data_IF_320273259266
#
_entry.id   IF_320273259266
#
_cell.length_a   1.000
_cell.length_b   1.000
_cell.length_c   1.000
_cell.angle_alpha   90.00
_cell.angle_beta   90.00
_cell.angle_gamma   90.00
#
_symmetry.space_group_name_H-M   'P 1'
#
loop_
_entity.id
_entity.type
_entity.pdbx_description
1 polymer ?
#
# COMPACT_ATOMS: atom_id res chain seq x y z
N UNK A 1 42.42 -23.10 -35.47
CA UNK A 1 43.19 -21.08 -35.00
C UNK A 1 41.82 -21.21 -34.24
N UNK A 2 41.75 -20.86 -32.87
CA UNK A 2 40.79 -19.95 -32.92
C UNK A 2 41.46 -19.71 -30.97
N UNK A 3 42.03 -18.17 -31.58
CA UNK A 3 42.58 -16.88 -29.92
C UNK A 3 41.33 -16.74 -28.61
N UNK A 4 42.02 -16.83 -27.41
CA UNK A 4 40.85 -16.21 -26.65
C UNK A 4 40.80 -14.99 -26.93
N UNK A 5 39.33 -14.19 -26.70
CA UNK A 5 39.19 -12.81 -26.88
C UNK A 5 40.06 -12.25 -25.60
N UNK A 6 40.80 -10.91 -26.01
CA UNK A 6 41.65 -9.87 -24.95
C UNK A 6 40.80 -9.59 -23.67
N UNK A 7 40.54 -9.51 -22.84
CA UNK A 7 40.05 -8.52 -22.09
C UNK A 7 40.20 -7.36 -21.92
N UNK A 8 39.08 -6.11 -22.21
CA UNK A 8 39.37 -4.79 -22.22
C UNK A 8 39.92 -4.18 -21.13
N UNK A 9 40.71 -2.97 -21.08
CA UNK A 9 41.29 -2.34 -20.28
C UNK A 9 40.81 -1.64 -19.46
N UNK A 10 39.48 -1.52 -19.79
CA UNK A 10 38.49 -0.49 -19.31
C UNK A 10 37.29 -0.39 -18.49
N UNK A 11 37.20 -1.97 -18.05
CA UNK A 11 36.27 -2.24 -16.65
C UNK A 11 36.60 -1.15 -15.60
N UNK A 12 35.37 -0.07 -15.20
CA UNK A 12 35.97 0.48 -13.87
C UNK A 12 35.96 -0.51 -12.89
N UNK A 13 36.57 -0.49 -11.80
CA UNK A 13 35.81 -1.21 -10.48
C UNK A 13 34.53 -0.94 -10.47
N UNK A 14 33.60 -2.62 -9.91
CA UNK A 14 32.92 -1.62 -9.10
C UNK A 14 32.58 -1.10 -8.11
N UNK A 15 31.94 -0.49 -7.50
CA UNK A 15 32.16 0.57 -6.28
C UNK A 15 31.81 -0.50 -5.22
N UNK A 16 32.44 -0.15 -4.05
CA UNK A 16 32.47 -0.64 -2.91
C UNK A 16 30.85 -1.36 -2.54
N UNK A 17 30.44 -1.60 -2.33
CA UNK A 17 29.47 -2.15 -1.28
C UNK A 17 29.49 -2.29 -0.15
N UNK A 18 29.34 -1.28 0.68
CA UNK A 18 29.60 -1.84 2.26
C UNK A 18 28.45 -3.04 2.45
N UNK A 19 29.45 -4.24 2.91
CA UNK A 19 28.72 -5.08 3.08
C UNK A 19 28.85 -5.23 4.90
N UNK A 20 27.46 -4.69 5.36
CA UNK A 20 26.92 -5.33 6.70
C UNK A 20 25.54 -3.84 7.01
N UNK A 21 24.98 -5.10 7.63
CA UNK A 21 24.01 -4.06 8.59
C UNK A 21 24.89 -3.12 9.35
N UNK A 22 24.09 -1.64 9.28
CA UNK A 22 25.03 -0.65 9.75
C UNK A 22 25.21 -0.84 11.74
N UNK A 23 26.40 -0.51 12.17
CA UNK A 23 26.57 -0.68 13.22
C UNK A 23 26.01 0.27 14.18
N UNK A 24 25.54 -0.26 15.50
CA UNK A 24 25.23 1.24 16.35
C UNK A 24 26.14 2.52 16.33
N UNK A 25 27.08 2.35 15.81
CA UNK A 25 28.05 3.78 16.00
C UNK A 25 27.21 4.71 14.58
N UNK A 26 27.19 3.67 13.20
CA UNK A 26 27.03 4.70 12.13
C UNK A 26 25.25 4.67 12.37
N UNK A 27 24.85 4.33 13.15
CA UNK A 27 23.31 4.41 13.52
C UNK A 27 22.97 5.55 14.17
N UNK A 28 24.22 5.81 15.52
CA UNK A 28 24.03 7.01 16.09
C UNK A 28 24.56 8.43 15.35
N UNK A 29 25.21 8.17 14.11
CA UNK A 29 25.82 9.14 13.61
C UNK A 29 24.85 10.02 12.41
N UNK A 30 23.55 8.76 12.46
CA UNK A 30 22.91 9.20 11.99
C UNK A 30 21.91 10.38 11.88
N UNK A 31 21.73 11.77 11.18
CA UNK A 31 21.16 12.44 11.01
C UNK A 31 19.12 12.57 11.40
N UNK A 32 18.62 13.29 12.64
CA UNK A 32 17.76 13.24 13.41
C UNK A 32 16.47 13.14 12.20
N UNK A 33 16.32 13.24 10.89
CA UNK A 33 15.71 13.30 10.16
C UNK A 33 15.67 11.13 9.28
N UNK A 34 16.71 10.65 9.46
CA UNK A 34 17.08 9.36 9.27
C UNK A 34 16.69 8.31 10.43
N UNK A 35 16.68 8.80 11.51
CA UNK A 35 16.61 8.73 12.60
C UNK A 35 14.82 8.28 12.91
N UNK A 36 14.01 9.46 12.70
CA UNK A 36 12.99 9.41 12.39
C UNK A 36 12.13 8.40 10.99
N UNK A 37 12.96 8.60 10.49
CA UNK A 37 12.56 8.07 8.69
C UNK A 37 12.28 6.19 9.66
N UNK A 38 13.69 5.75 9.90
CA UNK A 38 13.88 4.59 10.85
C UNK A 38 12.73 3.64 11.70
N UNK A 39 12.52 5.01 12.39
CA UNK A 39 11.43 4.62 13.66
C UNK A 39 9.82 4.26 12.85
N UNK A 40 9.73 5.23 11.83
CA UNK A 40 8.62 5.22 10.80
C UNK A 40 8.48 4.04 9.93
N UNK A 41 9.64 3.51 9.52
CA UNK A 41 10.01 2.11 8.87
C UNK A 41 9.48 0.96 10.39
N UNK A 42 9.88 1.17 11.39
CA UNK A 42 9.65 0.03 12.39
C UNK A 42 8.29 -0.02 12.61
N UNK A 43 7.86 1.29 12.59
CA UNK A 43 5.76 1.16 13.02
C UNK A 43 5.23 0.83 11.96
N UNK A 44 5.45 1.07 10.52
CA UNK A 44 4.87 0.28 9.80
C UNK A 44 5.39 -1.25 9.61
N UNK A 45 6.08 -1.33 9.92
CA UNK A 45 6.42 -2.76 10.13
C UNK A 45 5.59 -3.68 11.24
N UNK A 46 5.78 -3.08 12.10
CA UNK A 46 4.90 -3.56 13.13
C UNK A 46 3.44 -3.05 12.77
N UNK A 47 2.80 -2.36 12.23
CA UNK A 47 1.23 -2.24 11.56
C UNK A 47 1.32 -3.13 10.91
N UNK A 48 2.25 -3.90 9.91
CA UNK A 48 1.76 -4.31 8.81
C UNK A 48 1.86 -5.75 9.41
N UNK A 49 2.85 -6.19 10.39
CA UNK A 49 2.72 -7.48 11.43
C UNK A 49 1.51 -7.98 12.18
N UNK A 50 0.94 -6.59 12.47
CA UNK A 50 -0.26 -7.02 13.29
C UNK A 50 -1.54 -7.12 12.55
N UNK A 51 -1.37 -6.26 10.93
CA UNK A 51 -2.72 -6.37 9.98
C UNK A 51 -3.21 -8.01 9.65
N UNK A 52 -1.70 -8.40 9.33
CA UNK A 52 -1.17 -9.87 8.39
C UNK A 52 -1.58 -10.37 9.37
N UNK A 53 -1.33 -10.61 11.30
CA UNK A 53 -1.70 -11.86 12.27
C UNK A 53 -3.24 -11.74 12.09
N UNK A 54 -3.73 -10.13 12.75
CA UNK A 54 -5.43 -10.06 12.23
C UNK A 54 -5.77 -10.79 10.99
N UNK A 55 -5.37 -10.92 10.22
CA UNK A 55 -5.82 -11.46 8.89
C UNK A 55 -5.90 -12.82 8.83
N UNK A 56 -4.22 -13.31 9.37
CA UNK A 56 -4.05 -14.52 9.73
C UNK A 56 -5.52 -15.34 10.19
N UNK A 57 -5.69 -14.56 11.37
CA UNK A 57 -6.52 -15.11 12.46
C UNK A 57 -7.87 -15.19 11.45
N UNK A 58 -8.50 -14.22 11.33
CA UNK A 58 -9.97 -13.86 9.90
C UNK A 58 -9.55 -15.66 9.30
N UNK A 59 -8.37 -15.47 8.63
CA UNK A 59 -8.78 -16.79 7.73
C UNK A 59 -8.61 -17.41 8.64
N UNK A 60 -7.79 -17.89 9.57
CA UNK A 60 -7.83 -19.21 10.47
C UNK A 60 -9.04 -19.54 10.75
N UNK A 61 -10.11 -18.58 11.45
CA UNK A 61 -11.20 -18.54 11.98
C UNK A 61 -12.42 -19.20 11.42
N UNK A 62 -12.31 -18.14 9.35
CA UNK A 62 -13.30 -18.83 8.61
C UNK A 62 -12.56 -20.42 8.01
N UNK A 63 -11.62 -20.80 8.31
CA UNK A 63 -11.11 -21.96 7.88
C UNK A 63 -11.90 -23.04 9.20
N UNK A 64 -11.95 -22.55 10.40
CA UNK A 64 -12.50 -23.27 11.07
C UNK A 64 -13.82 -23.62 11.02
N UNK A 65 -14.76 -23.07 10.97
CA UNK A 65 -16.18 -22.78 10.51
C UNK A 65 -16.01 -23.37 8.92
N UNK A 66 -15.15 -23.59 8.19
CA UNK A 66 -15.78 -24.74 6.98
C UNK A 66 -15.56 -25.64 7.62
N UNK A 67 -14.35 -26.40 8.24
CA UNK A 67 -13.90 -27.35 8.45
C UNK A 67 -15.28 -28.67 9.81
N UNK A 68 -15.51 -27.35 10.14
CA UNK A 68 -16.34 -27.54 11.50
C UNK A 68 -18.07 -27.66 10.87
N UNK A 69 -18.48 -27.19 9.30
CA UNK A 69 -19.47 -27.35 8.83
C UNK A 69 -20.05 -29.22 8.51
N UNK A 70 -20.64 -29.73 9.28
CA UNK A 70 -21.06 -30.79 9.19
C UNK A 70 -22.22 -30.79 7.50
N UNK A 71 -22.23 -30.03 6.86
CA UNK A 71 -23.03 -29.62 5.65
C UNK A 71 -22.12 -29.06 4.57
N UNK A 72 -21.89 -29.66 3.06
CA UNK A 72 -21.38 -29.26 2.90
C UNK A 72 -21.78 -28.89 1.52
N UNK A 73 -23.29 -28.59 1.66
CA UNK A 73 -24.32 -27.40 0.81
C UNK A 73 -23.43 -25.96 2.00
N UNK A 74 -23.29 -25.87 3.16
CA UNK A 74 -23.12 -24.45 3.72
C UNK A 74 -21.66 -24.07 3.56
N UNK A 75 -20.57 -25.51 3.34
CA UNK A 75 -19.48 -24.98 3.07
C UNK A 75 -19.51 -24.61 1.47
N UNK A 76 -20.28 -24.90 0.38
CA UNK A 76 -20.32 -24.43 -1.19
C UNK A 76 -20.99 -22.96 -0.72
N UNK A 77 -21.91 -22.76 -0.23
CA UNK A 77 -22.30 -21.50 0.05
C UNK A 77 -21.11 -20.11 0.62
N UNK A 78 -20.13 -20.75 1.77
CA UNK A 78 -19.68 -20.27 1.85
C UNK A 78 -18.67 -19.94 1.22
N UNK A 79 -18.08 -20.50 -0.13
CA UNK A 79 -17.49 -20.27 -0.79
C UNK A 79 -17.51 -19.29 -2.16
N UNK A 80 -18.74 -19.67 -2.05
CA UNK A 80 -19.82 -19.00 -3.17
C UNK A 80 -19.84 -17.34 -2.78
N UNK A 81 -20.16 -17.44 -1.64
CA UNK A 81 -20.27 -15.83 -0.99
C UNK A 81 -18.66 -15.49 -0.78
N UNK A 82 -17.72 -15.77 -0.25
CA UNK A 82 -16.68 -15.24 -0.70
C UNK A 82 -15.87 -15.11 -2.36
N UNK A 83 -16.13 -16.06 -2.89
CA UNK A 83 -16.12 -15.75 -4.20
C UNK A 83 -16.78 -14.68 -5.15
N UNK A 84 -18.04 -14.10 -4.59
CA UNK A 84 -18.71 -13.29 -5.27
C UNK A 84 -18.49 -11.83 -4.54
N UNK A 85 -17.81 -11.84 -3.53
CA UNK A 85 -16.91 -10.77 -2.64
C UNK A 85 -15.79 -10.47 -2.85
N UNK A 86 -14.55 -11.16 -3.58
CA UNK A 86 -13.70 -11.28 -4.18
C UNK A 86 -14.23 -10.65 -5.39
N UNK A 87 -14.72 -11.44 -6.50
CA UNK A 87 -15.03 -10.79 -8.02
C UNK A 87 -15.62 -9.04 -7.98
N UNK A 88 -16.72 -8.64 -6.67
CA UNK A 88 -17.13 -7.52 -6.49
C UNK A 88 -15.78 -6.52 -6.00
N UNK A 89 -14.69 -6.81 -5.12
CA UNK A 89 -13.81 -6.37 -4.80
C UNK A 89 -12.76 -5.78 -6.02
N UNK A 90 -12.69 -6.93 -6.74
CA UNK A 90 -11.84 -6.91 -7.58
C UNK A 90 -12.52 -6.05 -9.24
N UNK A 91 -13.77 -6.02 -9.23
CA UNK A 91 -14.12 -5.03 -10.31
C UNK A 91 -14.23 -3.43 -9.48
N UNK A 92 -14.15 -3.19 -8.14
CA UNK A 92 -14.04 -2.23 -8.00
C UNK A 92 -12.62 -1.56 -7.64
N UNK A 93 -11.35 -3.03 -7.68
CA UNK A 93 -10.70 -1.81 -7.55
C UNK A 93 -9.99 -1.74 -9.35
N UNK A 94 -10.44 -2.64 -9.74
CA UNK A 94 -10.56 -2.06 -11.48
C UNK A 94 -11.14 -0.27 -11.72
N UNK A 95 -12.67 -0.06 -11.89
CA UNK A 95 -12.77 0.71 -12.03
C UNK A 95 -12.14 2.04 -11.48
N UNK A 96 -11.39 1.85 -9.92
CA UNK A 96 -10.84 2.37 -9.74
C UNK A 96 -9.35 3.09 -10.40
N UNK A 97 -8.66 2.09 -10.45
CA UNK A 97 -7.78 1.85 -11.53
C UNK A 97 -7.66 2.68 -12.87
N UNK A 98 -8.92 2.29 -13.45
CA UNK A 98 -9.21 3.08 -14.76
C UNK A 98 -9.89 4.57 -14.54
N UNK A 99 -10.42 5.01 -13.51
CA UNK A 99 -10.66 6.27 -13.03
C UNK A 99 -9.81 7.06 -12.86
N UNK A 100 -8.33 6.64 -11.93
CA UNK A 100 -6.87 7.14 -11.52
C UNK A 100 -6.37 7.54 -13.20
N UNK A 101 -6.30 6.64 -13.86
CA UNK A 101 -5.78 6.48 -15.41
C UNK A 101 -6.32 7.58 -16.28
N UNK A 102 -7.69 7.23 -16.34
CA UNK A 102 -8.39 8.15 -17.28
C UNK A 102 -9.25 10.10 -16.51
N UNK A 103 -8.54 10.20 -15.13
CA UNK A 103 -8.26 11.13 -14.71
C UNK A 103 -10.21 11.36 -14.42
N UNK A 104 -10.69 10.62 -14.10
CA UNK A 104 -12.11 10.80 -13.75
C UNK A 104 -12.55 10.91 -12.41
N UNK A 105 -13.42 11.87 -12.01
CA UNK A 105 -14.18 12.10 -10.87
C UNK A 105 -14.51 10.78 -10.16
N UNK A 106 -14.49 10.29 -8.82
CA UNK A 106 -15.05 9.51 -7.88
C UNK A 106 -16.44 8.97 -8.54
N UNK A 107 -17.29 10.31 -8.64
CA UNK A 107 -18.60 9.88 -8.40
C UNK A 107 -18.88 9.15 -10.14
N UNK A 108 -17.71 9.21 -10.80
CA UNK A 108 -18.03 8.66 -12.41
C UNK A 108 -17.56 7.36 -12.38
N UNK A 109 -16.41 7.16 -11.54
CA UNK A 109 -15.24 5.71 -11.34
C UNK A 109 -16.56 4.71 -10.72
N UNK A 110 -17.43 5.18 -9.94
CA UNK A 110 -18.27 4.27 -9.28
C UNK A 110 -19.50 3.48 -10.48
N UNK A 111 -19.44 4.74 -11.18
CA UNK A 111 -20.51 4.60 -12.37
C UNK A 111 -20.20 3.74 -13.81
N UNK A 112 -18.65 3.48 -13.78
CA UNK A 112 -18.06 2.72 -14.77
C UNK A 112 -19.04 1.34 -15.33
N UNK A 113 -19.27 1.34 -16.24
CA UNK A 113 -19.68 0.02 -16.60
C UNK A 113 -19.04 -0.98 -17.89
N UNK A 114 -19.30 -2.08 -17.45
CA UNK A 114 -18.72 -3.22 -18.21
C UNK A 114 -18.76 -4.63 -17.51
N UNK A 115 -19.06 -5.54 -17.86
CA UNK A 115 -18.68 -6.71 -17.45
C UNK A 115 -17.09 -7.45 -17.34
N UNK A 116 -16.50 -6.73 -17.93
CA UNK A 116 -14.51 -7.18 -18.45
C UNK A 116 -13.86 -5.83 -17.89
N UNK A 117 -12.45 -5.98 -18.00
CA UNK A 117 -11.96 -4.44 -18.05
C UNK A 117 -11.53 -3.62 -19.54
N UNK A 118 -12.11 -4.73 -20.44
CA UNK A 118 -11.89 -3.83 -21.55
C UNK A 118 -12.74 -2.97 -21.79
N UNK A 119 -14.25 -3.79 -21.60
CA UNK A 119 -15.46 -2.89 -21.68
C UNK A 119 -15.38 -1.24 -20.22
N UNK A 120 -14.95 -2.00 -19.48
CA UNK A 120 -15.07 -0.63 -18.30
C UNK A 120 -13.81 0.26 -18.90
N UNK A 121 -12.52 0.20 -20.06
CA UNK A 121 -11.79 0.70 -20.08
C UNK A 121 -12.78 2.21 -21.53
N UNK A 122 -13.18 1.22 -22.23
CA UNK A 122 -13.95 1.45 -23.22
C UNK A 122 -15.12 2.88 -22.38
N UNK A 123 -15.99 2.72 -22.03
CA UNK A 123 -16.32 3.32 -21.39
C UNK A 123 -15.73 4.26 -20.57
N UNK A 124 -14.78 4.43 -19.12
CA UNK A 124 -13.99 5.23 -19.07
C UNK A 124 -13.16 6.30 -20.19
N UNK A 125 -12.93 5.63 -21.47
CA UNK A 125 -12.10 6.94 -22.30
C UNK A 125 -14.13 7.13 -23.08
N UNK A 126 -14.86 7.15 -23.05
CA UNK A 126 -16.10 7.75 -23.52
C UNK A 126 -16.54 8.71 -22.30
N UNK A 127 -16.43 8.36 -21.07
CA UNK A 127 -16.63 9.66 -19.79
C UNK A 127 -15.66 10.53 -19.96
N UNK A 128 -14.42 10.11 -20.16
CA UNK A 128 -12.90 11.07 -20.01
C UNK A 128 -13.13 12.15 -21.36
N UNK A 129 -13.57 11.65 -22.39
CA UNK A 129 -14.09 12.58 -23.65
C UNK A 129 -15.09 13.91 -23.15
N UNK A 130 -15.95 13.77 -22.42
CA UNK A 130 -17.13 14.38 -21.85
C UNK A 130 -16.55 15.60 -20.64
N UNK A 131 -15.76 15.06 -20.26
CA UNK A 131 -14.79 16.13 -19.52
C UNK A 131 -14.32 17.23 -19.67
N UNK A 132 -14.29 18.54 -19.39
CA UNK A 132 -13.47 19.93 -19.82
C UNK A 132 -12.42 18.89 -19.63
N UNK A 133 -11.32 19.74 -20.11
CA UNK A 133 -9.78 19.24 -20.20
C UNK A 133 -9.90 19.03 -18.36
N UNK A 134 -8.88 18.16 -17.88
CA UNK A 134 -8.73 18.71 -16.87
C UNK A 134 -7.80 19.49 -16.33
N UNK A 135 -8.65 20.43 -15.18
CA UNK A 135 -7.71 21.38 -14.48
C UNK A 135 -6.01 20.66 -14.39
N UNK A 136 -5.07 21.77 -13.79
CA UNK A 136 -4.06 21.60 -13.76
C UNK A 136 -4.12 20.30 -12.15
N UNK A 137 -3.42 19.08 -12.53
CA UNK A 137 -3.49 18.04 -11.89
C UNK A 137 -2.67 18.92 -10.48
N UNK A 138 -2.89 19.18 -9.27
CA UNK A 138 -2.27 19.27 -8.15
C UNK A 138 -1.10 18.68 -8.03
N UNK A 139 0.02 18.32 -8.11
CA UNK A 139 0.89 17.84 -7.90
C UNK A 139 0.54 16.56 -6.58
N UNK A 140 0.53 15.53 -6.83
CA UNK A 140 0.44 14.53 -5.95
C UNK A 140 1.30 15.02 -4.76
N UNK A 141 1.10 15.08 -3.31
CA UNK A 141 1.81 15.76 -2.01
C UNK A 141 2.86 14.85 -2.24
N UNK A 142 4.14 15.80 -2.33
CA UNK A 142 5.59 15.06 -1.55
C UNK A 142 5.51 14.32 -0.42
N UNK A 143 6.05 12.78 -0.49
CA UNK A 143 5.68 12.06 0.85
C UNK A 143 6.82 12.93 1.74
N UNK A 144 7.81 13.77 0.93
CA UNK A 144 8.99 14.36 1.56
C UNK A 144 8.14 16.17 2.10
N UNK A 145 6.63 16.47 1.70
CA UNK A 145 6.70 17.73 2.37
C UNK A 145 5.71 18.08 3.05
N UNK A 146 5.31 16.78 3.96
CA UNK A 146 4.42 16.67 5.10
C UNK A 146 4.68 17.39 6.70
N UNK A 147 4.30 18.48 7.02
CA UNK A 147 5.35 18.97 7.84
C UNK A 147 5.10 20.62 8.55
N UNK A 148 3.85 21.09 8.45
CA UNK A 148 3.29 22.15 9.02
C UNK A 148 3.19 22.24 10.44
N UNK A 149 4.33 22.86 11.11
CA UNK A 149 4.66 23.09 12.64
C UNK A 149 3.31 22.82 13.61
N UNK A 150 3.82 21.58 14.16
CA UNK A 150 3.12 21.25 15.71
C UNK A 150 3.85 22.33 16.42
N UNK A 151 2.80 22.93 17.37
CA UNK A 151 3.05 23.53 18.55
C UNK A 151 4.26 22.37 19.48
N UNK A 152 5.33 23.17 20.27
CA UNK A 152 6.06 22.19 20.86
C UNK A 152 5.30 21.50 22.47
N UNK A 153 4.77 20.44 22.36
CA UNK A 153 4.11 19.40 22.96
C UNK A 153 4.90 18.39 22.93
N UNK A 154 5.49 17.63 23.52
CA UNK A 154 6.13 16.41 24.12
C UNK A 154 4.80 15.35 23.62
N UNK A 155 4.83 14.82 22.80
CA UNK A 155 3.58 13.77 22.42
C UNK A 155 3.32 12.77 23.62
N UNK A 156 4.93 12.53 24.44
CA UNK A 156 4.61 11.92 25.58
C UNK A 156 3.34 12.42 26.74
N UNK A 157 2.92 13.76 26.79
CA UNK A 157 2.94 14.12 27.45
C UNK A 157 1.34 14.37 26.98
N UNK A 158 0.56 14.34 25.72
CA UNK A 158 -0.39 14.69 24.92
C UNK A 158 -0.96 13.57 25.48
N UNK A 159 -0.51 12.43 25.40
CA UNK A 159 -0.57 11.39 26.12
C UNK A 159 -1.27 10.89 27.46
N UNK A 160 -0.32 11.29 28.16
CA UNK A 160 -0.59 11.18 29.68
C UNK A 160 -1.68 12.08 30.28
N UNK A 161 -1.92 13.62 29.19
CA UNK A 161 -3.10 14.25 29.55
C UNK A 161 -4.39 13.19 29.03
N UNK A 162 -4.62 12.65 28.18
CA UNK A 162 -5.76 12.10 27.18
C UNK A 162 -6.49 10.81 28.75
N UNK A 163 -5.05 10.04 29.28
CA UNK A 163 -5.41 9.07 30.45
C UNK A 163 -5.95 9.73 31.02
N UNK A 164 -5.22 10.51 31.61
CA UNK A 164 -5.93 11.39 32.89
C UNK A 164 -7.35 11.90 33.06
N UNK A 165 -7.17 12.16 31.45
CA UNK A 165 -9.06 13.05 31.70
C UNK A 165 -9.95 12.02 30.93
N UNK A 166 -9.53 10.39 31.01
CA UNK A 166 -10.24 9.53 31.05
C UNK A 166 -10.71 8.54 32.25
N UNK A 167 -10.15 8.98 33.43
CA UNK A 167 -10.16 8.45 34.52
C UNK A 167 -10.74 9.44 35.53
N UNK A 168 -11.11 10.50 35.17
CA UNK A 168 -12.12 11.54 35.92
C UNK A 168 -13.60 11.75 35.90
#
# INVERSE_FOLDING_TARGET
MSTPPTPDPNTPPPPATPSGPPTAEQLAELPDWARAHLDGLTGQLTAAQQAASTSAAELAAAAAKLAAAPDPAAAQQALQAAADRAAAAELAATRERLGRQYGLPDALVARLQGADQAAMETDAKALAALLPAPGPRMPSPDPLQGGGTPAPGDPAQQFAQLINSALS
#
